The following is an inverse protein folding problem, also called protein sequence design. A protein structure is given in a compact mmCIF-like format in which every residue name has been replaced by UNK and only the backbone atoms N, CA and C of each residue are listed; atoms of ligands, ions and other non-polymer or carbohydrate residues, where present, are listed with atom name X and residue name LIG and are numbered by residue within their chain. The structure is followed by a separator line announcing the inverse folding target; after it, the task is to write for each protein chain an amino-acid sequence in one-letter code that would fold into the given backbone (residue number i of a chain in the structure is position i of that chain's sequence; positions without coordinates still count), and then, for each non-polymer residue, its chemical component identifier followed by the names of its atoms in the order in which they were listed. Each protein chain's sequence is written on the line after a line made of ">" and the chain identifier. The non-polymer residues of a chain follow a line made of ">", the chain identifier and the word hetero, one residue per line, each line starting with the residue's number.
data_IF_570229085994
#
_entry.id   IF_570229085994
#
_cell.length_a   1.000
_cell.length_b   1.000
_cell.length_c   1.000
_cell.angle_alpha   90.00
_cell.angle_beta   90.00
_cell.angle_gamma   90.00
#
_symmetry.space_group_name_H-M   'P 1'
#
loop_
_entity.id
_entity.type
_entity.pdbx_description
1 polymer ?
#
# COMPACT_ATOMS: atom_id res chain seq x y z
N UNK A 1 -1.27 -30.37 -26.46
CA UNK A 1 -0.47 -29.35 -26.04
C UNK A 1 -0.51 -28.21 -26.92
N UNK A 2 -1.87 -27.75 -26.79
CA UNK A 2 -1.85 -26.45 -27.78
C UNK A 2 -1.39 -25.43 -27.01
N UNK A 3 -0.17 -24.87 -27.69
CA UNK A 3 -0.30 -23.73 -27.82
C UNK A 3 -0.78 -22.19 -27.89
N UNK A 4 -1.71 -21.87 -26.75
CA UNK A 4 -2.17 -20.92 -27.62
C UNK A 4 -1.16 -19.73 -27.49
N UNK A 5 -1.69 -19.19 -28.70
CA UNK A 5 -0.43 -18.28 -29.16
C UNK A 5 -1.46 -16.66 -29.05
N UNK A 6 -1.89 -16.29 -27.39
CA UNK A 6 -1.60 -14.98 -26.96
C UNK A 6 -1.43 -13.96 -28.46
N UNK A 7 -2.19 -13.64 -29.37
CA UNK A 7 -1.98 -12.47 -29.68
C UNK A 7 -0.93 -11.64 -28.91
N UNK A 8 0.23 -11.30 -29.24
CA UNK A 8 1.14 -10.16 -28.50
C UNK A 8 0.62 -8.81 -28.39
N UNK A 9 -0.64 -8.73 -27.36
CA UNK A 9 -0.97 -7.29 -27.19
C UNK A 9 -0.09 -6.37 -27.03
N UNK A 10 0.21 -5.03 -28.08
CA UNK A 10 1.36 -4.13 -27.88
C UNK A 10 1.20 -3.69 -26.55
N UNK A 11 2.40 -3.87 -25.71
CA UNK A 11 2.71 -3.17 -24.63
C UNK A 11 2.67 -1.27 -24.77
N UNK A 12 1.35 -0.69 -23.81
CA UNK A 12 1.18 0.55 -23.47
C UNK A 12 2.49 1.62 -23.02
N UNK A 13 2.73 2.18 -23.95
CA UNK A 13 3.68 3.36 -22.95
C UNK A 13 2.91 4.95 -22.57
N UNK A 14 1.80 4.93 -21.56
CA UNK A 14 1.48 5.98 -21.59
C UNK A 14 2.08 7.34 -21.29
N UNK A 15 1.80 7.97 -21.44
CA UNK A 15 2.60 9.39 -21.40
C UNK A 15 1.50 9.98 -20.42
N UNK A 16 1.65 11.35 -19.30
CA UNK A 16 1.07 12.02 -18.65
C UNK A 16 0.84 13.14 -19.74
N UNK A 17 -0.40 13.86 -19.80
CA UNK A 17 -0.95 14.95 -20.12
C UNK A 17 -1.66 15.91 -19.61
N UNK A 18 -2.46 15.74 -17.87
CA UNK A 18 -2.12 16.27 -17.32
C UNK A 18 -2.17 15.69 -15.74
N UNK A 19 -2.26 16.89 -14.43
CA UNK A 19 -1.66 16.30 -13.12
C UNK A 19 -2.82 17.72 -12.84
N UNK A 20 -3.48 16.85 -11.69
CA UNK A 20 -4.33 18.25 -10.84
C UNK A 20 -4.39 17.67 -9.63
N UNK A 21 -4.44 18.72 -8.43
CA UNK A 21 -3.84 18.37 -6.97
C UNK A 21 -5.34 18.25 -6.79
N UNK A 22 -5.77 17.31 -6.09
CA UNK A 22 -7.11 16.81 -5.78
C UNK A 22 -7.33 17.37 -4.23
N UNK A 23 -6.18 16.94 -3.34
CA UNK A 23 -6.74 17.22 -1.48
C UNK A 23 -5.41 16.73 -0.77
N UNK A 24 -5.84 16.70 0.63
CA UNK A 24 -4.42 16.05 1.11
C UNK A 24 -5.57 14.76 1.63
N UNK A 25 -5.28 13.53 1.83
CA UNK A 25 -5.70 12.10 2.57
C UNK A 25 -5.46 12.66 3.61
N UNK A 26 -6.35 12.69 4.53
CA UNK A 26 -6.32 12.98 6.05
C UNK A 26 -7.26 12.85 7.14
N UNK A 27 -6.64 12.38 8.28
CA UNK A 27 -7.76 12.40 9.49
C UNK A 27 -7.07 14.12 10.42
N UNK A 28 -7.95 14.85 10.29
CA UNK A 28 -7.23 16.09 10.62
C UNK A 28 -6.87 16.18 12.23
N UNK A 29 -7.36 14.83 13.16
CA UNK A 29 -6.68 14.20 14.66
C UNK A 29 -5.84 13.48 14.40
N UNK A 30 -4.98 12.95 13.50
CA UNK A 30 -3.88 12.30 13.59
C UNK A 30 -3.39 12.30 12.45
N UNK A 31 -1.38 12.34 12.85
CA UNK A 31 -0.39 12.17 11.83
C UNK A 31 -0.21 11.09 11.35
N UNK A 32 -0.21 10.28 10.01
CA UNK A 32 0.36 8.98 9.77
C UNK A 32 1.01 9.01 8.44
N UNK A 33 2.07 7.93 8.83
CA UNK A 33 2.85 7.42 7.76
C UNK A 33 2.37 6.61 7.02
N UNK A 34 3.16 6.80 5.89
CA UNK A 34 2.71 5.48 4.92
C UNK A 34 1.13 5.24 4.13
N UNK A 35 0.44 5.15 3.53
CA UNK A 35 -1.02 4.55 3.82
C UNK A 35 -1.30 4.26 1.90
N UNK A 36 -1.61 2.79 2.19
CA UNK A 36 -2.20 2.33 1.22
C UNK A 36 -3.97 2.12 1.10
N UNK A 37 -4.79 2.48 -0.04
CA UNK A 37 -6.01 2.06 -0.09
C UNK A 37 -6.54 0.86 -0.59
N UNK A 38 -7.56 0.24 -0.18
CA UNK A 38 -8.68 -1.03 -0.67
C UNK A 38 -9.79 -0.51 -0.34
N UNK A 39 -10.43 -0.71 -1.61
CA UNK A 39 -12.05 -0.67 -1.85
C UNK A 39 -12.84 -1.52 -1.21
N UNK A 40 -13.65 -1.73 -0.13
CA UNK A 40 -14.59 -2.32 0.28
C UNK A 40 -16.06 -1.89 0.29
N UNK A 41 -17.00 -2.30 -0.98
CA UNK A 41 -18.26 -1.75 -1.10
C UNK A 41 -18.24 -0.02 -1.78
N UNK A 42 -18.62 0.57 -1.28
CA UNK A 42 -18.56 2.06 -1.40
C UNK A 42 -17.53 2.66 -0.56
N UNK A 43 -16.80 2.64 -0.04
CA UNK A 43 -15.95 2.62 0.80
C UNK A 43 -14.17 2.47 0.78
N UNK A 44 -13.28 3.54 0.77
CA UNK A 44 -12.18 2.73 1.10
C UNK A 44 -11.95 2.25 2.37
N UNK A 45 -10.68 1.65 2.28
CA UNK A 45 -10.37 1.37 3.57
C UNK A 45 -8.93 1.70 3.24
N UNK A 46 -8.23 2.49 3.94
CA UNK A 46 -6.86 2.91 4.23
C UNK A 46 -6.01 2.55 5.15
N UNK A 47 -5.08 1.59 5.31
CA UNK A 47 -3.91 1.41 6.18
C UNK A 47 -2.90 1.98 5.88
N UNK A 48 -2.10 2.56 7.22
CA UNK A 48 -0.78 3.24 7.30
C UNK A 48 -0.49 2.30 8.17
N UNK A 49 1.03 3.11 8.36
CA UNK A 49 2.18 2.90 9.44
C UNK A 49 1.97 3.72 10.45
N UNK A 50 3.50 3.61 10.87
CA UNK A 50 3.09 4.97 11.93
C UNK A 50 2.24 6.09 12.61
N UNK A 51 1.27 5.68 13.07
CA UNK A 51 0.19 6.64 13.61
C UNK A 51 0.51 7.76 14.52
N UNK A 52 0.48 9.24 14.82
CA UNK A 52 0.59 9.62 16.45
C UNK A 52 -0.72 10.56 16.38
N UNK A 53 -1.17 10.52 17.53
CA UNK A 53 -2.21 11.67 17.65
C UNK A 53 -1.56 13.02 17.35
N UNK A 54 -2.57 13.49 16.24
CA UNK A 54 -2.23 14.98 16.78
C UNK A 54 -3.46 16.36 17.61
N UNK A 55 -2.73 16.94 18.32
CA UNK A 55 -3.57 17.04 19.58
C UNK A 55 -4.15 18.34 19.09
N UNK A 56 -5.48 18.41 19.78
CA UNK A 56 -6.19 19.57 19.53
C UNK A 56 -6.33 20.01 21.19
N UNK A 57 -5.64 20.52 22.44
CA UNK A 57 -5.57 21.31 23.57
C UNK A 57 -6.57 22.42 23.48
N UNK A 58 -6.51 23.18 22.44
CA UNK A 58 -7.67 23.89 21.60
C UNK A 58 -6.73 23.99 20.00
N UNK A 59 -7.94 24.51 19.09
CA UNK A 59 -7.86 24.42 18.26
C UNK A 59 -6.52 25.43 17.47
N UNK A 60 -5.72 25.89 18.45
CA UNK A 60 -4.74 26.83 18.19
C UNK A 60 -3.27 25.97 18.57
N UNK A 61 -3.11 25.39 19.72
CA UNK A 61 -2.22 24.54 19.70
C UNK A 61 -1.86 22.87 19.36
N UNK A 62 -2.05 22.93 18.29
CA UNK A 62 -2.19 21.75 16.99
C UNK A 62 -0.74 21.36 17.43
N UNK A 63 0.17 20.34 17.75
CA UNK A 63 1.09 19.54 17.63
C UNK A 63 0.93 18.20 17.73
N UNK A 64 1.56 17.09 17.40
CA UNK A 64 2.25 15.55 17.51
C UNK A 64 2.30 15.94 19.12
N UNK A 65 2.18 14.54 19.53
CA UNK A 65 1.94 13.51 20.62
C UNK A 65 3.39 12.43 20.30
N UNK A 66 4.45 12.75 20.89
CA UNK A 66 5.91 12.21 20.50
C UNK A 66 5.72 10.89 20.78
N UNK A 67 4.77 10.17 21.86
CA UNK A 67 4.63 9.23 22.21
C UNK A 67 3.02 8.69 23.09
N UNK A 68 2.28 7.54 22.68
CA UNK A 68 2.88 6.77 21.72
C UNK A 68 2.71 6.60 20.37
N UNK A 69 3.61 6.33 19.95
CA UNK A 69 3.34 5.72 18.18
C UNK A 69 2.96 4.46 18.29
N UNK A 70 1.93 4.63 17.39
CA UNK A 70 1.12 3.09 17.29
C UNK A 70 1.70 2.57 15.45
N UNK A 71 2.37 1.36 15.70
CA UNK A 71 2.75 1.34 14.34
C UNK A 71 2.11 0.88 13.30
N UNK A 72 0.92 0.65 13.30
CA UNK A 72 0.00 0.91 12.37
C UNK A 72 -1.65 1.58 11.95
N UNK A 73 -2.28 1.95 11.68
CA UNK A 73 -3.49 2.01 11.49
C UNK A 73 -4.34 2.02 10.46
N UNK A 74 -5.66 1.76 10.44
CA UNK A 74 -6.65 2.09 9.65
C UNK A 74 -7.89 2.85 9.79
N UNK A 75 -8.03 3.42 8.37
CA UNK A 75 -9.86 4.48 8.58
C UNK A 75 -10.30 4.40 7.14
N UNK A 76 -11.48 4.68 7.44
CA UNK A 76 -12.45 4.56 5.87
C UNK A 76 -12.23 6.13 5.13
N UNK A 77 -12.68 5.85 4.11
CA UNK A 77 -13.03 7.37 3.29
C UNK A 77 -14.41 6.94 2.59
N UNK A 78 -14.83 8.08 2.48
CA UNK A 78 -16.10 7.74 1.37
C UNK A 78 -16.10 8.16 0.09
N UNK A 79 -16.89 7.25 -0.76
CA UNK A 79 -16.95 7.52 -2.23
C UNK A 79 -18.67 8.12 -2.41
N UNK A 80 -18.79 8.83 -3.18
CA UNK A 80 -19.35 9.64 -4.03
C UNK A 80 -20.51 8.38 -4.54
N UNK A 81 -21.62 9.13 -4.66
CA UNK A 81 -22.52 7.70 -5.30
C UNK A 81 -22.29 7.31 -6.94
N UNK A 82 -21.31 7.99 -7.94
CA UNK A 82 -20.89 8.05 -8.62
C UNK A 82 -19.37 7.01 -8.72
N UNK A 83 -19.13 6.86 -7.76
CA UNK A 83 -17.92 6.20 -7.28
C UNK A 83 -16.59 6.43 -6.84
N UNK A 84 -16.64 7.89 -7.30
CA UNK A 84 -15.16 8.48 -7.07
C UNK A 84 -14.52 9.42 -5.43
N UNK A 85 -13.64 9.38 -5.41
CA UNK A 85 -14.33 10.09 -3.87
C UNK A 85 -14.38 11.26 -3.53
N UNK A 86 -15.18 11.49 -2.36
CA UNK A 86 -15.79 12.48 -1.73
C UNK A 86 -14.50 13.46 -1.19
N UNK A 87 -14.65 14.61 -1.51
CA UNK A 87 -13.50 15.56 -1.65
C UNK A 87 -14.85 17.19 -0.86
N UNK A 88 -13.90 17.38 0.76
CA UNK A 88 -14.48 18.32 1.06
C UNK A 88 -13.95 19.27 1.79
N UNK A 89 -14.40 20.64 2.13
CA UNK A 89 -13.12 20.89 3.67
C UNK A 89 -13.47 20.13 4.63
N UNK A 90 -12.30 19.80 5.32
CA UNK A 90 -12.66 19.65 7.14
C UNK A 90 -12.11 20.62 7.58
N UNK A 91 -12.16 19.53 9.25
CA UNK A 91 -11.45 20.75 10.21
C UNK A 91 -10.23 20.66 10.27
N UNK A 92 -9.38 21.74 10.79
CA UNK A 92 -8.24 21.93 10.95
C UNK A 92 -7.47 21.18 11.61
N UNK A 93 -6.62 20.92 10.95
CA UNK A 93 -5.76 19.99 11.64
C UNK A 93 -4.39 19.26 10.92
N UNK A 94 -4.24 17.56 11.20
CA UNK A 94 -3.14 17.26 10.16
C UNK A 94 -2.93 17.63 8.63
N UNK A 95 -2.22 17.71 8.23
CA UNK A 95 -2.52 18.25 6.37
C UNK A 95 -4.23 19.51 6.12
N UNK A 96 -4.77 19.61 7.44
CA UNK A 96 -6.12 20.31 6.87
C UNK A 96 -5.85 21.71 7.51
N UNK A 97 -6.27 23.26 6.29
CA UNK A 97 -5.92 24.29 7.14
C UNK A 97 -7.66 24.75 7.43
N UNK A 98 -8.75 23.85 7.82
CA UNK A 98 -10.21 23.95 7.33
C UNK A 98 -10.38 24.95 6.32
N UNK A 99 -10.22 24.76 5.33
CA UNK A 99 -10.45 25.57 4.05
C UNK A 99 -10.30 24.70 2.81
N UNK A 100 -8.54 24.05 2.84
CA UNK A 100 -8.76 23.70 1.74
C UNK A 100 -9.36 22.27 1.26
N UNK A 101 -9.19 21.70 0.73
CA UNK A 101 -9.82 20.31 0.31
C UNK A 101 -9.20 19.42 0.76
N UNK A 102 -9.98 18.37 1.58
CA UNK A 102 -9.53 16.95 2.04
C UNK A 102 -10.35 15.99 1.56
N UNK A 103 -9.57 14.66 1.13
CA UNK A 103 -10.37 13.42 1.44
C UNK A 103 -10.19 12.94 3.26
N UNK A 104 -11.01 12.80 3.39
CA UNK A 104 -11.55 12.70 4.87
C UNK A 104 -11.03 11.21 5.23
N UNK A 105 -10.04 10.71 6.27
CA UNK A 105 -10.02 9.99 6.64
C UNK A 105 -10.70 9.51 8.07
N UNK A 106 -12.09 8.26 8.24
CA UNK A 106 -12.15 8.58 9.38
C UNK A 106 -12.65 7.04 10.09
N UNK A 107 -12.87 7.10 11.46
CA UNK A 107 -13.12 5.83 11.88
C UNK A 107 -11.98 5.05 13.10
N UNK A 108 -12.50 3.57 13.37
CA UNK A 108 -11.77 3.64 14.70
C UNK A 108 -11.91 4.35 15.85
N UNK A 109 -11.12 4.10 16.95
CA UNK A 109 -11.07 4.81 18.14
C UNK A 109 -9.98 5.76 18.32
N UNK A 110 -10.21 7.16 18.19
CA UNK A 110 -9.12 8.16 18.43
C UNK A 110 -8.58 8.02 19.81
N UNK A 111 -9.38 7.89 20.73
CA UNK A 111 -8.83 7.95 22.12
C UNK A 111 -8.07 6.52 23.19
N UNK A 112 -8.31 5.64 22.17
CA UNK A 112 -7.17 4.02 22.60
C UNK A 112 -6.45 3.58 21.63
N UNK A 113 -6.86 4.23 20.16
CA UNK A 113 -5.88 3.85 18.77
C UNK A 113 -4.54 2.64 18.72
N UNK A 114 -5.34 1.56 19.25
CA UNK A 114 -4.87 0.52 18.91
C UNK A 114 -4.04 0.07 17.21
N UNK A 115 -3.30 -0.32 17.26
CA UNK A 115 -2.64 -1.35 16.36
C UNK A 115 -3.79 -1.98 15.87
N UNK A 116 -3.90 -1.50 14.11
CA UNK A 116 -5.00 -2.34 13.72
C UNK A 116 -4.22 -3.91 12.84
N UNK A 117 -3.68 -3.93 12.58
CA UNK A 117 -2.49 -5.21 12.85
C UNK A 117 -1.91 -5.30 14.36
N UNK A 118 -2.25 -6.36 14.82
CA UNK A 118 -2.06 -5.95 16.09
C UNK A 118 -0.34 -6.80 16.00
N UNK A 119 0.21 -6.28 16.91
CA UNK A 119 1.61 -6.89 17.57
C UNK A 119 1.49 -7.90 17.77
N UNK A 120 2.53 -9.11 17.56
CA UNK A 120 2.02 -10.76 18.25
C UNK A 120 2.58 -9.89 20.06
N UNK A 121 2.11 -10.85 20.77
CA UNK A 121 2.55 -11.03 22.16
C UNK A 121 4.02 -11.26 22.56
N UNK A 122 5.16 -11.56 21.51
CA UNK A 122 5.88 -11.64 21.93
C UNK A 122 6.78 -10.46 21.56
N UNK A 123 6.37 -9.18 20.95
CA UNK A 123 6.60 -8.17 20.02
C UNK A 123 6.57 -7.45 20.98
N UNK A 124 6.78 -6.86 22.76
CA UNK A 124 6.80 -5.74 23.26
C UNK A 124 5.55 -5.40 23.38
N UNK A 125 5.45 -4.39 24.07
CA UNK A 125 3.84 -4.07 24.30
C UNK A 125 3.22 -3.26 23.18
N UNK A 126 1.94 -2.46 22.97
CA UNK A 126 1.37 -2.51 21.51
C UNK A 126 2.09 -1.40 20.61
N UNK A 127 3.12 -0.40 21.14
CA UNK A 127 3.59 0.63 20.69
C UNK A 127 4.65 -0.16 19.60
N UNK A 128 5.37 -1.59 19.35
CA UNK A 128 6.22 -2.82 19.58
C UNK A 128 7.29 -1.99 19.82
N UNK A 129 7.71 -1.02 21.23
CA UNK A 129 8.33 -0.51 21.65
C UNK A 129 9.60 -1.54 22.94
N UNK A 130 10.56 -1.89 22.66
CA UNK A 130 11.03 -2.80 23.74
C UNK A 130 12.21 -2.11 24.67
N UNK A 131 12.16 -2.82 25.44
CA UNK A 131 12.89 -1.77 26.80
C UNK A 131 14.46 -1.83 26.26
N UNK A 132 15.03 -2.64 25.76
CA UNK A 132 16.10 -2.13 24.83
C UNK A 132 16.54 -1.63 23.88
N UNK A 133 15.23 -0.51 23.51
CA UNK A 133 15.59 0.12 22.35
C UNK A 133 15.26 0.12 21.17
N UNK A 134 14.70 -1.51 21.11
CA UNK A 134 13.94 -1.98 19.50
C UNK A 134 12.81 -1.44 19.43
N UNK A 135 12.11 -1.59 17.91
CA UNK A 135 10.80 -1.96 18.55
C UNK A 135 10.57 -2.70 16.89
N UNK A 136 9.58 -3.44 16.79
CA UNK A 136 8.60 -4.02 16.09
C UNK A 136 7.72 -3.22 15.02
N UNK A 137 7.68 -2.99 13.96
CA UNK A 137 7.23 -2.23 13.42
C UNK A 137 5.68 -1.82 13.01
N UNK A 138 5.58 -3.32 12.50
CA UNK A 138 4.12 -4.36 11.60
C UNK A 138 4.09 -2.97 10.77
N UNK A 139 5.01 -2.38 10.16
CA UNK A 139 4.62 -1.95 8.98
C UNK A 139 3.61 -2.39 7.59
N UNK A 140 2.31 -2.23 7.26
CA UNK A 140 1.67 -2.47 6.10
C UNK A 140 2.75 -1.51 4.97
N UNK A 141 3.55 -2.21 4.14
CA UNK A 141 3.65 -1.88 2.74
C UNK A 141 3.01 -1.73 1.75
N UNK A 142 1.72 -2.26 1.97
CA UNK A 142 0.47 -2.42 1.01
C UNK A 142 -0.82 -2.48 1.86
N UNK A 143 -1.92 -1.94 1.05
CA UNK A 143 -3.47 -2.32 1.47
C UNK A 143 -3.86 -3.64 1.59
N UNK A 144 -4.91 -3.71 2.35
CA UNK A 144 -5.75 -5.54 2.30
C UNK A 144 -6.02 -5.98 0.89
N UNK A 145 -5.21 -7.08 0.17
CA UNK A 145 -5.59 -7.80 -0.98
C UNK A 145 -7.12 -7.75 -0.48
N UNK A 146 -8.30 -7.22 -1.03
CA UNK A 146 -9.79 -7.98 -0.73
C UNK A 146 -9.76 -9.11 -1.75
N UNK A 147 -9.99 -10.33 -1.17
CA UNK A 147 -10.54 -11.44 -2.01
C UNK A 147 -11.58 -12.04 -2.31
N UNK A 148 -12.44 -11.27 -1.32
CA UNK A 148 -13.65 -11.70 -1.08
C UNK A 148 -14.64 -10.45 -0.84
N UNK A 149 -15.66 -9.93 -1.54
CA UNK A 149 -16.84 -9.34 -1.25
C UNK A 149 -18.14 -9.95 -1.69
N UNK A 150 -18.92 -9.65 -0.90
CA UNK A 150 -20.43 -10.01 -0.81
C UNK A 150 -21.06 -9.20 -1.31
N UNK A 151 -22.92 -9.53 -1.54
CA UNK A 151 -23.99 -8.53 -2.06
C UNK A 151 -24.06 -7.99 -1.07
N UNK A 152 -23.84 -8.27 1.11
CA UNK A 152 -24.34 -7.92 1.71
C UNK A 152 -23.11 -6.76 2.21
N UNK A 153 -22.06 -6.42 1.44
CA UNK A 153 -21.12 -5.50 1.99
C UNK A 153 -20.02 -6.67 2.65
N UNK A 154 -20.21 -7.80 3.37
CA UNK A 154 -19.18 -8.43 4.13
C UNK A 154 -18.25 -8.29 2.98
N UNK A 155 -16.56 -8.48 3.45
CA UNK A 155 -15.76 -8.97 3.00
C UNK A 155 -14.54 -9.26 3.56
N UNK A 156 -13.65 -10.08 2.76
CA UNK A 156 -12.28 -10.45 3.19
C UNK A 156 -10.98 -10.14 2.55
N UNK A 157 -10.37 -9.59 3.56
CA UNK A 157 -8.79 -9.25 2.82
C UNK A 157 -7.69 -9.90 3.71
N UNK A 158 -6.49 -9.51 2.93
CA UNK A 158 -5.64 -10.23 3.66
C UNK A 158 -4.23 -9.04 3.16
N UNK A 159 -3.15 -9.36 4.27
CA UNK A 159 -2.11 -8.43 4.35
C UNK A 159 -0.83 -9.13 4.85
N UNK A 160 0.73 -9.14 4.19
CA UNK A 160 1.83 -9.69 4.40
C UNK A 160 2.75 -8.96 4.72
N UNK A 161 2.94 -8.64 6.44
CA UNK A 161 3.66 -7.25 6.60
C UNK A 161 5.13 -8.15 7.64
N UNK A 162 6.04 -7.66 7.22
CA UNK A 162 7.36 -8.18 7.90
C UNK A 162 7.58 -8.01 8.77
N UNK A 163 7.78 -9.03 9.77
CA UNK A 163 8.20 -9.29 11.08
C UNK A 163 9.57 -8.85 11.58
N UNK A 164 9.63 -7.35 11.41
CA UNK A 164 10.75 -6.89 11.03
C UNK A 164 10.89 -5.83 12.51
N UNK A 165 12.02 -5.59 13.21
CA UNK A 165 12.70 -4.67 14.11
C UNK A 165 13.87 -3.60 13.65
N UNK A 166 13.36 -2.53 14.09
CA UNK A 166 14.40 -1.57 14.23
C UNK A 166 15.34 -1.23 15.49
N UNK A 167 16.48 -0.95 15.44
CA UNK A 167 17.40 -0.42 16.15
C UNK A 167 17.60 1.05 15.71
N UNK A 168 17.71 2.16 17.17
CA UNK A 168 18.09 3.11 17.08
C UNK A 168 17.01 3.73 16.12
N UNK A 169 15.90 3.63 15.52
CA UNK A 169 15.11 4.62 14.87
C UNK A 169 15.23 4.06 13.17
N UNK A 170 16.23 3.45 12.90
CA UNK A 170 16.06 3.04 11.00
C UNK A 170 16.96 2.02 10.99
N UNK A 171 17.92 1.16 11.74
CA UNK A 171 18.90 0.37 11.43
C UNK A 171 17.90 -0.86 11.56
N UNK A 172 17.34 -1.55 10.80
CA UNK A 172 16.93 -2.65 10.77
C UNK A 172 17.67 -4.37 10.74
N UNK A 173 17.47 -4.68 12.13
CA UNK A 173 17.98 -5.88 12.67
C UNK A 173 17.60 -6.87 12.13
N UNK A 174 16.34 -6.94 11.21
CA UNK A 174 16.08 -8.44 10.40
C UNK A 174 16.46 -8.06 9.01
N UNK A 175 17.49 -7.79 8.12
CA UNK A 175 17.83 -7.55 6.93
C UNK A 175 16.81 -9.01 5.86
N UNK A 176 16.30 -10.10 6.91
CA UNK A 176 15.45 -11.41 6.04
C UNK A 176 14.16 -12.33 6.66
N UNK A 177 13.24 -11.00 7.46
CA UNK A 177 12.26 -10.89 7.82
C UNK A 177 11.34 -12.45 7.53
N UNK A 178 10.95 -13.07 8.88
CA UNK A 178 9.54 -13.80 8.04
C UNK A 178 8.53 -12.82 8.08
N UNK A 179 7.44 -13.28 7.61
CA UNK A 179 6.26 -12.69 7.41
C UNK A 179 5.36 -13.11 7.89
N UNK A 180 4.20 -12.36 8.31
CA UNK A 180 2.95 -12.39 9.47
C UNK A 180 1.90 -12.17 8.68
N UNK A 181 1.13 -13.58 8.13
CA UNK A 181 -0.57 -13.16 7.59
C UNK A 181 -1.29 -12.71 7.85
N UNK A 182 -1.93 -11.57 7.71
CA UNK A 182 -3.12 -10.77 8.53
C UNK A 182 -4.28 -11.32 8.02
N UNK A 183 -5.51 -11.24 8.33
CA UNK A 183 -7.11 -11.34 7.93
C UNK A 183 -7.83 -10.61 8.32
N UNK A 184 -8.40 -9.39 7.17
CA UNK A 184 -9.26 -8.66 8.13
C UNK A 184 -10.50 -9.30 7.33
N UNK A 185 -11.72 -8.88 8.46
CA UNK A 185 -13.23 -9.29 7.75
C UNK A 185 -13.85 -7.98 7.91
N UNK A 186 -14.59 -7.55 7.34
CA UNK A 186 -15.63 -6.60 7.67
C UNK A 186 -16.93 -6.78 7.38
N UNK A 187 -17.66 -6.85 8.37
CA UNK A 187 -19.14 -6.74 8.48
C UNK A 187 -19.74 -5.76 8.74
N UNK A 188 -20.52 -5.35 7.69
CA UNK A 188 -21.30 -3.69 7.59
C UNK A 188 -22.17 -4.13 9.11
N UNK A 189 -22.00 -2.63 9.47
CA UNK A 189 -22.85 -2.55 10.76
C UNK A 189 -23.54 -0.68 11.01
N UNK A 190 -24.56 -0.51 11.81
CA UNK A 190 -24.73 0.58 12.10
C UNK A 190 -23.59 1.75 12.57
N UNK A 191 -22.51 1.05 12.96
CA UNK A 191 -21.28 2.35 13.42
C UNK A 191 -20.83 2.15 12.35
N UNK A 192 -20.76 3.77 11.51
CA UNK A 192 -20.07 4.11 10.26
C UNK A 192 -18.49 3.90 10.54
N UNK A 193 -17.99 4.21 11.35
CA UNK A 193 -15.97 3.94 12.58
C UNK A 193 -16.03 2.46 12.34
N UNK A 194 -16.87 1.68 12.19
CA UNK A 194 -16.59 0.50 12.93
C UNK A 194 -15.22 -0.14 11.35
N UNK A 195 -14.19 -0.50 11.89
CA UNK A 195 -12.88 -1.33 11.15
C UNK A 195 -13.43 -2.62 11.17
N UNK A 196 -12.29 -3.00 9.89
CA UNK A 196 -12.98 -4.43 9.43
C UNK A 196 -11.90 -5.15 10.70
N UNK A 197 -12.30 -6.58 11.19
CA UNK A 197 -12.03 -7.22 12.37
C UNK A 197 -10.29 -7.73 11.92
N UNK A 198 -9.12 -7.72 12.53
CA UNK A 198 -8.38 -8.41 12.11
C UNK A 198 -7.83 -9.72 13.15
N UNK A 199 -6.71 -10.26 12.35
CA UNK A 199 -6.56 -11.76 12.86
C UNK A 199 -5.27 -12.18 12.39
N UNK A 200 -4.66 -12.93 13.36
CA UNK A 200 -3.45 -13.39 12.51
C UNK A 200 -3.73 -14.82 12.01
N UNK A 201 -3.40 -14.97 10.92
CA UNK A 201 -3.57 -16.54 10.13
C UNK A 201 -2.10 -17.38 10.35
N UNK A 202 -1.12 -16.73 10.12
CA UNK A 202 0.58 -17.21 11.10
C UNK A 202 1.55 -16.52 10.99
N UNK A 203 1.97 -16.54 11.99
CA UNK A 203 3.18 -15.50 12.26
C UNK A 203 4.28 -15.76 11.48
N UNK A 204 4.53 -16.39 10.93
CA UNK A 204 5.50 -17.00 10.21
C UNK A 204 5.19 -17.69 8.58
N UNK A 205 3.60 -17.11 8.19
CA UNK A 205 3.74 -17.07 6.77
C UNK A 205 4.53 -17.56 6.17
N UNK A 206 5.62 -16.36 5.81
CA UNK A 206 6.63 -16.90 5.01
C UNK A 206 7.53 -16.82 5.99
N UNK A 207 8.25 -18.02 6.25
CA UNK A 207 9.74 -17.94 7.08
C UNK A 207 10.95 -16.93 7.22
N UNK A 208 11.77 -16.70 8.03
CA UNK A 208 12.80 -15.98 7.89
C UNK A 208 13.28 -16.28 6.67
N UNK A 209 14.17 -16.00 5.94
CA UNK A 209 14.96 -16.22 4.49
C UNK A 209 13.99 -16.81 3.70
N UNK A 210 12.71 -16.57 3.33
CA UNK A 210 11.63 -16.66 2.25
C UNK A 210 11.34 -15.21 1.57
N UNK A 211 11.00 -15.17 0.49
CA UNK A 211 10.53 -14.13 -0.15
C UNK A 211 8.76 -13.97 0.01
N UNK A 212 8.67 -12.81 0.69
CA UNK A 212 7.60 -12.20 1.16
C UNK A 212 6.55 -11.76 0.05
N UNK A 213 5.81 -12.67 -0.99
CA UNK A 213 4.94 -12.64 -1.50
C UNK A 213 3.73 -11.70 -1.22
N UNK A 214 2.90 -10.63 -1.91
CA UNK A 214 1.89 -9.90 -1.48
C UNK A 214 2.67 -8.52 -0.86
N UNK A 215 3.87 -8.95 -0.23
CA UNK A 215 4.38 -7.45 0.31
C UNK A 215 4.66 -6.18 -0.48
N UNK A 216 5.46 -6.31 -1.63
CA UNK A 216 5.52 -5.89 -2.96
C UNK A 216 4.72 -5.42 -3.59
N UNK A 217 3.36 -6.22 -3.32
CA UNK A 217 2.15 -5.68 -4.26
C UNK A 217 1.59 -6.66 -4.81
N UNK A 218 0.22 -6.49 -5.21
CA UNK A 218 -0.85 -7.71 -5.31
C UNK A 218 -2.03 -7.04 -6.09
N UNK A 219 -2.77 -8.02 -6.60
CA UNK A 219 -4.14 -7.36 -7.25
C UNK A 219 -4.77 -9.13 -7.09
N UNK A 220 -6.05 -9.27 -7.80
CA UNK A 220 -6.88 -10.20 -7.78
C UNK A 220 -7.13 -9.64 -9.03
N UNK A 221 -7.59 -10.41 -10.10
CA UNK A 221 -8.02 -10.58 -11.41
C UNK A 221 -8.83 -11.80 -11.76
N UNK A 222 -9.72 -12.09 -11.88
CA UNK A 222 -10.33 -13.63 -12.81
C UNK A 222 -10.67 -14.64 -11.54
N UNK A 223 -10.56 -14.12 -9.97
CA UNK A 223 -10.59 -15.11 -8.98
C UNK A 223 -9.38 -15.46 -8.87
N UNK A 224 -8.12 -15.18 -10.04
CA UNK A 224 -6.24 -15.64 -9.16
C UNK A 224 -6.14 -14.24 -8.30
N UNK A 225 -5.39 -14.36 -7.47
CA UNK A 225 -4.62 -13.45 -6.71
C UNK A 225 -3.44 -13.58 -7.10
N UNK A 226 -2.51 -12.11 -7.95
CA UNK A 226 -1.18 -11.98 -8.10
C UNK A 226 -0.44 -11.80 -7.00
N UNK A 227 0.51 -12.04 -6.57
CA UNK A 227 1.64 -11.58 -5.36
C UNK A 227 2.84 -11.01 -6.12
N UNK A 228 3.24 -9.93 -5.86
CA UNK A 228 4.26 -10.11 -6.02
C UNK A 228 5.41 -9.92 -4.49
N UNK A 229 6.77 -10.28 -4.99
CA UNK A 229 8.10 -10.47 -3.71
C UNK A 229 9.17 -9.60 -4.06
N UNK A 230 9.74 -9.45 -3.45
CA UNK A 230 11.26 -8.88 -3.75
C UNK A 230 12.30 -10.09 -3.14
N UNK A 231 13.21 -10.25 -4.10
CA UNK A 231 14.59 -11.30 -3.69
C UNK A 231 15.19 -9.90 -2.24
N UNK A 232 16.80 -10.36 -1.80
CA UNK A 232 17.74 -9.56 -1.35
C UNK A 232 18.10 -7.85 -2.21
N UNK A 233 17.86 -8.78 -3.01
CA UNK A 233 18.99 -7.36 -4.67
C UNK A 233 17.54 -6.16 -4.99
N UNK A 234 16.48 -6.40 -4.43
CA UNK A 234 15.28 -6.11 -5.08
C UNK A 234 14.37 -6.15 -6.20
N UNK A 235 15.11 -7.56 -7.12
CA UNK A 235 14.53 -7.85 -8.03
C UNK A 235 13.19 -8.53 -7.47
N UNK A 236 11.94 -8.30 -8.70
CA UNK A 236 10.78 -8.74 -8.46
C UNK A 236 10.77 -9.82 -8.78
N UNK A 237 9.99 -10.83 -8.11
CA UNK A 237 9.35 -12.22 -8.49
C UNK A 237 7.60 -12.42 -8.17
N UNK A 238 7.33 -13.46 -9.01
CA UNK A 238 5.44 -13.28 -8.76
C UNK A 238 5.15 -14.48 -8.17
N UNK A 239 4.10 -14.90 -7.18
CA UNK A 239 3.17 -15.83 -7.04
C UNK A 239 1.81 -15.55 -7.73
N UNK A 240 1.55 -16.69 -7.82
CA UNK A 240 -0.18 -16.51 -7.98
C UNK A 240 -0.54 -17.78 -7.16
N UNK A 241 -2.31 -17.42 -6.27
CA UNK A 241 -2.93 -18.13 -5.80
C UNK A 241 -4.53 -18.06 -6.41
N UNK A 242 -5.59 -19.23 -5.98
CA UNK A 242 -6.55 -19.26 -6.09
C UNK A 242 -7.06 -17.77 -4.84
N UNK A 243 -8.28 -16.86 -5.15
CA UNK A 243 -7.99 -15.96 -4.01
C UNK A 243 -9.27 -16.38 -2.91
N UNK A 244 -9.42 -17.93 -2.82
CA UNK A 244 -10.13 -18.36 -1.73
C UNK A 244 -9.35 -18.97 -1.08
N UNK A 245 -7.75 -19.53 -1.70
CA UNK A 245 -6.81 -20.44 -1.03
C UNK A 245 -5.67 -19.16 -0.39
N UNK A 246 -5.34 -18.11 0.30
CA UNK A 246 -4.62 -16.84 0.29
C UNK A 246 -3.72 -17.72 1.41
N UNK A 247 -4.57 -18.43 2.54
CA UNK A 247 -4.35 -19.14 3.48
C UNK A 247 -3.19 -20.55 3.53
N UNK A 248 -3.42 -21.02 2.46
CA UNK A 248 -2.66 -22.07 1.81
C UNK A 248 -1.57 -22.23 1.33
N UNK A 249 -0.20 -22.26 1.53
CA UNK A 249 0.48 -21.96 1.37
C UNK A 249 0.86 -23.49 0.03
N UNK A 250 0.50 -24.05 0.02
CA UNK A 250 0.61 -25.43 -0.94
C UNK A 250 -0.27 -24.75 -1.88
N UNK A 251 -1.26 -24.10 -1.89
CA UNK A 251 -1.61 -23.71 -3.27
C UNK A 251 -0.81 -22.75 -3.98
N UNK A 252 0.55 -22.28 -3.67
CA UNK A 252 0.83 -21.33 -4.55
C UNK A 252 1.85 -21.77 -5.42
N UNK A 253 1.63 -21.12 -6.69
CA UNK A 253 2.28 -21.54 -7.62
C UNK A 253 3.14 -20.25 -8.05
N UNK A 254 4.73 -20.51 -8.32
CA UNK A 254 6.04 -19.02 -8.67
C UNK A 254 6.05 -18.89 -10.03
N UNK A 255 6.06 -17.71 -10.53
CA UNK A 255 6.76 -18.32 -12.17
C UNK A 255 8.09 -18.29 -12.60
N UNK A 256 8.32 -19.00 -13.35
CA UNK A 256 9.59 -19.00 -14.01
C UNK A 256 9.73 -18.47 -15.25
N UNK A 257 10.68 -17.20 -14.90
CA UNK A 257 10.77 -16.42 -16.56
C UNK A 257 11.76 -16.88 -17.63
N UNK A 258 12.34 -18.65 -17.49
CA UNK A 258 13.34 -18.67 -17.97
C UNK A 258 12.40 -20.17 -19.09
N UNK A 259 11.85 -20.20 -18.24
CA UNK A 259 10.99 -21.35 -18.65
C UNK A 259 9.15 -21.23 -19.26
N UNK A 260 9.14 -19.94 -18.76
CA UNK A 260 7.79 -19.67 -19.09
C UNK A 260 6.69 -20.24 -18.42
N UNK A 261 6.58 -20.67 -16.81
CA UNK A 261 6.12 -21.42 -16.64
C UNK A 261 5.77 -21.26 -14.79
N UNK A 262 5.03 -21.72 -14.73
CA UNK A 262 4.09 -21.96 -12.95
C UNK A 262 5.17 -23.00 -12.03
N UNK A 263 6.03 -22.71 -11.08
CA UNK A 263 6.26 -23.90 -10.44
C UNK A 263 5.58 -23.66 -8.96
N UNK A 264 5.73 -25.24 -8.54
CA UNK A 264 5.29 -25.10 -6.82
C UNK A 264 6.10 -24.54 -5.91
N UNK A 265 7.43 -24.78 -6.45
CA UNK A 265 8.52 -24.53 -5.46
C UNK A 265 8.84 -23.50 -5.48
N UNK A 266 8.93 -22.31 -4.11
CA UNK A 266 9.65 -20.57 -4.35
C UNK A 266 10.58 -20.57 -4.52
N UNK A 267 10.79 -19.34 -5.71
CA UNK A 267 12.36 -19.14 -5.50
C UNK A 267 13.07 -18.41 -4.17
N UNK A 268 14.74 -19.24 -3.58
CA UNK A 268 15.15 -18.42 -2.46
C UNK A 268 15.05 -16.99 -2.48
N UNK A 269 15.42 -16.08 -1.24
CA UNK A 269 15.31 -14.81 -1.23
C UNK A 269 16.63 -14.71 -1.93
N UNK A 270 17.79 -14.83 -1.71
CA UNK A 270 19.20 -14.91 -2.46
C UNK A 270 19.18 -14.94 -4.11
N UNK A 271 18.25 -15.85 -4.81
CA UNK A 271 18.88 -16.02 -6.17
C UNK A 271 17.60 -14.65 -7.22
N UNK A 272 18.53 -14.40 -7.69
CA UNK A 272 17.45 -13.74 -9.14
C UNK A 272 17.27 -14.34 -10.50
N UNK A 273 17.56 -15.59 -10.18
CA UNK A 273 17.06 -16.62 -11.33
C UNK A 273 15.56 -16.55 -11.70
N UNK A 274 14.82 -16.18 -11.12
CA UNK A 274 13.39 -16.02 -11.20
C UNK A 274 12.63 -14.52 -11.53
N UNK A 275 13.55 -13.24 -11.63
CA UNK A 275 13.33 -11.66 -11.41
C UNK A 275 12.87 -12.06 -12.47
N UNK A 276 11.42 -11.37 -12.53
CA UNK A 276 10.70 -10.62 -13.64
C UNK A 276 11.52 -9.45 -13.95
N UNK A 277 11.63 -9.00 -15.12
CA UNK A 277 12.44 -7.93 -15.67
C UNK A 277 11.77 -6.78 -15.61
N UNK A 278 11.87 -6.01 -15.20
CA UNK A 278 11.00 -4.48 -15.65
C UNK A 278 9.86 -4.10 -14.42
N UNK A 279 8.89 -5.21 -13.81
CA UNK A 279 8.83 -5.51 -12.84
C UNK A 279 8.34 -4.67 -11.61
N UNK A 280 7.72 -3.03 -12.07
CA UNK A 280 8.17 -2.62 -10.98
C UNK A 280 10.00 -1.31 -10.86
N UNK A 281 10.55 -0.38 -10.35
CA UNK A 281 11.29 0.15 -10.10
C UNK A 281 12.01 -0.36 -8.64
N UNK A 282 11.24 -0.97 -7.56
CA UNK A 282 12.35 -1.35 -6.58
C UNK A 282 11.94 -0.86 -5.77
N UNK A 283 11.13 -0.12 -5.33
CA UNK A 283 10.56 0.69 -4.58
C UNK A 283 9.42 0.66 -4.51
N UNK A 284 8.40 1.14 -3.11
CA UNK A 284 7.10 0.29 -3.30
C UNK A 284 6.42 1.15 -4.28
N UNK A 285 5.23 0.37 -4.26
CA UNK A 285 4.02 0.62 -5.64
C UNK A 285 2.74 -0.04 -5.45
N UNK A 286 1.96 0.31 -6.92
CA UNK A 286 0.37 -0.50 -6.89
C UNK A 286 0.44 -1.03 -8.15
N UNK A 287 0.43 -1.76 -8.06
CA UNK A 287 -0.05 -3.06 -9.20
C UNK A 287 -1.49 -3.05 -9.64
N UNK A 288 -1.81 -2.94 -10.88
CA UNK A 288 -3.63 -3.06 -11.27
C UNK A 288 -3.30 -3.03 -12.93
N UNK A 289 -4.60 -3.64 -12.74
CA UNK A 289 -5.28 -3.54 -14.61
C UNK A 289 -5.83 -2.26 -14.77
N UNK A 290 -5.70 -1.92 -15.98
CA UNK A 290 -6.12 -0.85 -16.76
C UNK A 290 -6.94 -1.27 -17.83
N UNK A 291 -8.02 -1.60 -18.27
CA UNK A 291 -8.68 -1.24 -19.04
C UNK A 291 -8.71 -0.71 -20.40
N UNK A 292 -8.11 1.40 -20.21
CA UNK A 292 -7.70 1.95 -21.27
C UNK A 292 -6.65 1.73 -21.79
N UNK A 293 -5.39 1.34 -20.71
CA UNK A 293 -4.60 0.83 -21.51
C UNK A 293 -4.25 -0.03 -22.31
N UNK A 294 -5.61 -0.90 -21.82
CA UNK A 294 -5.35 -2.44 -22.37
C UNK A 294 -3.99 -3.39 -21.43
N UNK A 295 -3.57 -2.94 -20.28
CA UNK A 295 -2.23 -3.32 -20.08
C UNK A 295 -2.37 -3.57 -18.28
N UNK A 296 -1.52 -4.19 -17.74
CA UNK A 296 -0.87 -4.53 -16.39
C UNK A 296 -0.15 -3.07 -16.27
N UNK A 297 -0.61 -2.58 -14.71
CA UNK A 297 0.24 -1.47 -14.20
C UNK A 297 1.02 -1.36 -12.95
N UNK A 298 2.18 -0.89 -13.08
CA UNK A 298 2.78 -0.47 -12.21
C UNK A 298 3.26 0.83 -11.54
N UNK A 299 2.51 1.32 -10.91
CA UNK A 299 3.04 2.90 -10.25
C UNK A 299 3.68 2.89 -9.08
N UNK A 300 4.77 3.61 -9.04
CA UNK A 300 5.46 3.82 -7.70
C UNK A 300 6.78 4.48 -7.64
N UNK A 301 7.36 4.53 -6.55
CA UNK A 301 8.92 5.04 -6.43
C UNK A 301 10.10 3.96 -6.83
N UNK A 302 10.92 4.84 -7.14
CA UNK A 302 12.62 4.18 -7.42
C UNK A 302 13.18 3.86 -5.85
N UNK A 303 14.46 3.39 -6.27
CA UNK A 303 15.07 2.94 -4.95
C UNK A 303 16.23 3.88 -5.13
N UNK A 304 17.02 3.59 -3.90
CA UNK A 304 17.96 4.75 -3.31
C UNK A 304 17.77 6.33 -3.18
N UNK A 305 18.38 6.99 -3.52
CA UNK A 305 18.18 8.43 -3.22
C UNK A 305 16.92 9.19 -3.91
N UNK A 306 16.92 8.54 -5.27
CA UNK A 306 15.24 8.67 -5.71
C UNK A 306 14.15 7.88 -4.80
N UNK A 307 14.43 7.35 -4.57
CA UNK A 307 13.37 6.53 -3.05
C UNK A 307 12.82 6.75 -2.31
N UNK A 308 13.80 8.21 -2.07
CA UNK A 308 13.28 9.83 -0.88
C UNK A 308 12.90 10.40 -1.91
N UNK A 309 12.40 10.44 -2.63
CA UNK A 309 11.84 11.84 -3.63
C UNK A 309 10.29 11.57 -4.04
N UNK A 310 9.50 12.51 -4.26
CA UNK A 310 7.98 12.52 -4.80
C UNK A 310 8.09 11.93 -6.27
N UNK A 311 9.18 11.25 -6.91
CA UNK A 311 9.10 10.95 -7.94
C UNK A 311 8.52 9.47 -8.54
N UNK A 312 7.24 9.91 -9.46
CA UNK A 312 6.53 8.67 -9.86
C UNK A 312 7.02 8.06 -10.98
N UNK A 313 7.28 6.63 -10.96
CA UNK A 313 7.67 5.83 -12.31
C UNK A 313 6.28 4.81 -12.12
N UNK A 314 6.47 4.54 -13.87
CA UNK A 314 5.55 3.59 -14.55
C UNK A 314 5.97 2.72 -14.83
N UNK A 315 5.51 1.74 -14.87
CA UNK A 315 5.76 -0.01 -16.21
C UNK A 315 4.57 -0.48 -16.28
N UNK A 316 4.70 -1.12 -17.57
CA UNK A 316 3.38 -1.78 -17.65
C UNK A 316 3.69 -3.03 -18.22
N UNK A 317 2.44 -4.04 -18.21
CA UNK A 317 2.81 -5.18 -19.45
C UNK A 317 1.68 -5.54 -19.92
N UNK A 318 1.84 -7.07 -20.97
CA UNK A 318 0.44 -7.80 -21.40
C UNK A 318 -0.30 -8.49 -20.51
N UNK A 319 0.45 -8.96 -20.02
CA UNK A 319 0.22 -9.93 -18.44
C UNK A 319 0.78 -9.57 -17.26
N UNK A 320 0.13 -10.12 -16.01
CA UNK A 320 1.06 -10.04 -14.64
C UNK A 320 2.47 -10.56 -14.69
N UNK A 321 2.72 -11.43 -15.26
CA UNK A 321 4.08 -12.33 -15.34
C UNK A 321 5.27 -11.55 -16.36
N UNK A 322 4.38 -10.37 -17.35
CA UNK A 322 5.03 -9.26 -17.95
C UNK A 322 5.00 -10.10 -19.85
N UNK A 323 5.49 -9.46 -20.69
CA UNK A 323 7.27 -8.88 -20.22
C UNK A 323 6.52 -7.44 -19.90
N UNK A 324 7.21 -6.70 -18.91
CA UNK A 324 7.39 -5.50 -18.37
C UNK A 324 8.73 -4.14 -19.03
N UNK A 325 7.93 -3.27 -19.17
CA UNK A 325 8.44 -2.12 -19.86
C UNK A 325 9.30 -1.86 -19.10
N UNK A 326 10.57 -1.40 -19.23
CA UNK A 326 11.46 -0.90 -18.72
C UNK A 326 10.90 0.43 -18.12
N UNK A 327 10.82 0.27 -16.24
CA UNK A 327 10.12 1.54 -15.76
C UNK A 327 10.94 3.12 -16.07
N UNK A 328 10.27 3.86 -16.02
CA UNK A 328 10.61 5.43 -16.45
C UNK A 328 9.61 6.33 -15.75
N UNK A 329 10.45 7.57 -15.08
CA UNK A 329 9.49 8.52 -14.51
C UNK A 329 8.70 9.41 -15.94
N UNK A 330 6.94 9.37 -14.55
CA UNK A 330 6.75 10.17 -15.72
C UNK A 330 5.83 11.62 -14.85
N UNK A 331 6.22 11.79 -13.77
CA UNK A 331 5.64 12.49 -13.02
C UNK A 331 6.77 12.80 -11.56
N UNK A 332 6.94 13.94 -11.11
CA UNK A 332 7.21 14.21 -9.85
C UNK A 332 6.28 15.24 -8.87
N UNK A 333 5.90 14.81 -7.64
CA UNK A 333 5.26 15.44 -7.30
C UNK A 333 6.32 16.80 -5.75
N UNK A 334 5.56 17.19 -4.99
CA UNK A 334 6.68 18.15 -4.13
C UNK A 334 7.09 17.63 -3.15
N UNK A 335 8.53 18.00 -2.57
CA UNK A 335 8.86 17.06 -1.27
C UNK A 335 8.60 18.11 -0.48
N UNK A 336 8.30 17.19 0.79
CA UNK A 336 9.04 17.95 1.87
C UNK A 336 10.23 18.79 2.27
N UNK A 337 10.44 18.75 3.36
CA UNK A 337 11.71 19.52 4.11
C UNK A 337 12.51 18.63 5.04
N UNK A 338 12.18 17.54 5.50
CA UNK A 338 12.93 16.95 5.78
C UNK A 338 14.40 16.19 5.00
N UNK A 339 15.58 16.02 6.07
CA UNK A 339 16.72 16.14 5.16
C UNK A 339 17.28 14.34 5.16
N UNK A 340 16.51 13.45 5.59
CA UNK A 340 16.28 12.13 5.56
C UNK A 340 16.13 11.52 4.57
N UNK A 341 14.29 12.06 4.46
CA UNK A 341 13.23 10.90 3.71
C UNK A 341 12.11 12.54 3.19
N UNK A 342 12.26 13.28 2.41
CA UNK A 342 11.77 13.86 2.36
C UNK A 342 10.04 13.61 1.66
N UNK A 343 10.29 12.79 0.86
CA UNK A 343 9.10 11.88 0.58
C UNK A 343 9.55 10.69 0.11
N UNK A 344 8.64 9.88 0.05
CA UNK A 344 8.25 8.38 0.32
C UNK A 344 6.48 7.83 0.29
N UNK A 345 6.81 6.41 0.15
CA UNK A 345 5.33 5.65 0.04
C UNK A 345 4.53 5.83 -0.97
N UNK A 346 5.20 6.08 -2.44
CA UNK A 346 4.24 6.41 -3.98
C UNK A 346 3.82 5.83 -3.89
N UNK A 347 2.14 5.66 -4.16
CA UNK A 347 1.11 4.89 -4.67
C UNK A 347 0.09 5.40 -5.29
N UNK A 348 -0.66 4.53 -6.07
CA UNK A 348 -1.58 4.50 -6.56
C UNK A 348 -2.87 4.03 -6.18
N UNK A 349 -4.14 4.59 -6.36
CA UNK A 349 -5.21 4.29 -5.63
C UNK A 349 -6.44 3.99 -7.14
N UNK A 350 -6.35 3.12 -7.09
CA UNK A 350 -7.48 2.10 -8.22
C UNK A 350 -8.91 1.60 -7.21
N UNK A 351 -8.58 2.23 -6.25
CA UNK A 351 -9.74 1.95 -5.08
C UNK A 351 -10.62 3.22 -4.91
N UNK A 352 -9.73 4.17 -5.32
CA UNK A 352 -10.65 5.41 -5.57
C UNK A 352 -11.12 5.76 -6.78
N UNK A 353 -11.08 4.56 -7.90
CA UNK A 353 -11.63 4.59 -9.38
C UNK A 353 -13.07 4.41 -9.51
N UNK A 354 -14.04 5.53 -9.83
CA UNK A 354 -15.61 5.56 -10.11
C UNK A 354 -15.55 3.91 -10.68
N UNK A 355 -14.63 2.97 -11.20
CA UNK A 355 -14.87 1.64 -11.74
C UNK A 355 -14.79 0.84 -11.24
N UNK A 356 -14.20 1.16 -9.81
CA UNK A 356 -13.24 0.40 -8.94
C UNK A 356 -12.10 -0.60 -9.41
N UNK A 357 -11.79 -1.29 -8.48
CA UNK A 357 -10.26 -1.80 -8.21
C UNK A 357 -10.05 -2.38 -9.15
N UNK A 358 -11.03 -3.45 -9.53
CA UNK A 358 -10.93 -4.75 -10.61
C UNK A 358 -9.98 -4.45 -11.78
N UNK A 359 -10.74 -3.51 -12.34
CA UNK A 359 -10.92 -3.32 -13.57
C UNK A 359 -10.67 -1.63 -13.98
N UNK A 360 -9.81 -0.88 -13.73
CA UNK A 360 -9.82 0.90 -13.62
C UNK A 360 -9.57 1.42 -15.35
N UNK A 361 -10.95 1.85 -15.63
CA UNK A 361 -11.00 2.07 -16.89
C UNK A 361 -10.88 3.67 -17.61
N UNK A 362 -10.52 4.57 -16.42
CA UNK A 362 -10.04 5.41 -16.41
C UNK A 362 -9.30 6.16 -17.48
N UNK A 363 -9.01 6.81 -17.99
CA UNK A 363 -8.00 7.66 -18.44
C UNK A 363 -6.82 8.10 -17.68
N UNK A 364 -6.99 8.10 -16.30
CA UNK A 364 -5.88 8.59 -15.70
C UNK A 364 -5.62 7.66 -13.97
N UNK A 365 -5.42 8.37 -12.93
CA UNK A 365 -5.41 7.37 -11.99
C UNK A 365 -5.24 8.35 -10.72
N UNK A 366 -5.69 8.26 -9.35
CA UNK A 366 -5.41 9.05 -8.06
C UNK A 366 -3.61 8.30 -8.20
N UNK A 367 -3.12 9.25 -7.19
CA UNK A 367 -1.58 8.96 -6.62
C UNK A 367 -1.62 9.73 -5.91
N UNK A 368 -1.06 8.93 -4.40
CA UNK A 368 -0.42 10.03 -3.52
C UNK A 368 0.89 9.55 -2.77
N UNK A 369 1.58 10.31 -1.94
CA UNK A 369 3.08 9.99 -1.48
C UNK A 369 3.08 10.74 0.37
N UNK A 370 3.66 10.20 0.78
CA UNK A 370 3.83 10.89 2.27
C UNK A 370 5.15 11.82 1.83
N UNK A 371 4.73 12.83 2.63
CA UNK A 371 5.96 14.44 2.66
C UNK A 371 5.67 14.20 3.90
N UNK A 372 7.39 14.03 4.19
CA UNK A 372 7.80 14.27 5.26
C UNK A 372 8.43 15.58 5.19
N UNK A 373 8.02 16.65 6.46
CA UNK A 373 8.69 18.18 7.24
C UNK A 373 9.44 17.79 8.49
N UNK A 374 9.99 19.00 8.61
CA UNK A 374 10.42 19.28 9.78
C UNK A 374 9.38 19.89 10.60
N UNK A 375 9.18 19.46 12.01
CA UNK A 375 8.18 19.99 13.15
C UNK A 375 8.07 21.43 13.10
N UNK A 376 8.97 22.06 12.76
CA UNK A 376 9.13 23.50 12.69
C UNK A 376 8.10 24.32 11.38
N UNK A 377 8.60 23.47 10.37
CA UNK A 377 7.87 24.57 9.15
C UNK A 377 6.65 23.31 9.27
N UNK A 378 6.03 21.70 9.54
CA UNK A 378 5.03 22.02 9.42
C UNK A 378 4.52 20.97 10.66
N UNK A 379 4.03 21.31 11.39
CA UNK A 379 3.49 20.46 12.90
C UNK A 379 3.02 19.25 12.47
N UNK A 380 2.27 18.72 11.47
CA UNK A 380 1.86 17.53 11.82
C UNK A 380 3.06 16.51 11.18
N UNK A 381 3.93 16.93 10.78
CA UNK A 381 4.86 16.00 10.22
C UNK A 381 4.88 15.36 9.14
N UNK A 382 4.01 14.57 9.07
CA UNK A 382 3.15 13.77 7.75
C UNK A 382 2.17 14.17 7.16
N UNK A 383 2.30 14.24 5.63
CA UNK A 383 0.71 15.09 5.01
C UNK A 383 0.90 14.01 3.93
N UNK A 384 -0.07 13.69 3.83
CA UNK A 384 -0.52 12.84 2.22
C UNK A 384 -1.01 13.62 1.41
N UNK A 385 -0.53 14.03 0.11
CA UNK A 385 -0.98 14.75 -0.91
C UNK A 385 -1.87 13.51 -1.86
N UNK A 386 -2.97 14.12 -2.49
CA UNK A 386 -3.83 13.14 -3.49
C UNK A 386 -3.74 14.15 -4.65
N UNK A 387 -3.35 13.86 -6.21
CA UNK A 387 -3.18 14.14 -7.39
C UNK A 387 -3.87 12.84 -8.34
N UNK A 388 -4.73 13.88 -8.99
CA UNK A 388 -5.32 12.82 -10.59
C UNK A 388 -4.37 12.88 -11.53
N UNK A 389 -4.12 12.10 -11.83
CA UNK A 389 -2.70 12.21 -13.57
C UNK A 389 -3.55 11.33 -14.29
N UNK A 390 -3.60 11.95 -15.35
CA UNK A 390 -3.68 11.89 -17.23
C UNK A 390 -3.18 11.20 -18.09
N UNK A 391 -3.29 10.22 -18.47
CA UNK A 391 -2.84 9.57 -19.55
C UNK A 391 -2.69 9.97 -21.02
N UNK A 392 -2.29 9.89 -22.04
CA UNK A 392 -2.38 9.25 -23.23
C UNK A 392 -2.10 7.99 -23.97
#
# INVERSE_FOLDING_TARGET
>A
MLHHKHARAATATPRVVNVTYIANVTDPSLTRDSCGSARIGNRVLWTCRDTQIFSNGNKFDMKIQSLPITPNSASWTDLASEGGPVIAAGEPGAGSSGTNPILTMYGGNASSYPSYFPVLDTQCPQSGACQHGSRYVVWPDQPPLITRQRSDGSAVGYTWIPNQRLQGGWNTMDPEPAYILYRSVYTPSSDANALPTVSIVSPTFFNQGEIGFGRYGHFVRNGTAYLYGQTADQGTVLARVDANMIEYRSAYQYYNPSTFSWDTTAPTYNSTSRTIPNAGAGGQGTFYYSSYLNSYVWIGQGTGMVGSSAAFFISTAPAPEGPWVKPYQVWEGQNGDNDQAPSYSLQAHPSLLPSGPDVASEKGIYLSWTQQWKEQTCRSVYVTPLVWVEFD
#
